data_IF_628009881836
#
_entry.id   IF_628009881836
#
_cell.length_a   1.000
_cell.length_b   1.000
_cell.length_c   1.000
_cell.angle_alpha   90.00
_cell.angle_beta   90.00
_cell.angle_gamma   90.00
#
_symmetry.space_group_name_H-M   'P 1'
#
loop_
_entity.id
_entity.type
_entity.pdbx_description
1 polymer ?
#
# COMPACT_ATOMS: atom_id res chain seq x y z
N UNK A 1 -6.41 -26.83 12.93
CA UNK A 1 -6.89 -26.80 11.39
C UNK A 1 -6.83 -25.26 11.38
N UNK A 2 -6.51 -24.59 10.86
CA UNK A 2 -6.60 -23.53 10.29
C UNK A 2 -7.57 -23.32 8.96
N UNK A 3 -8.29 -22.15 9.92
CA UNK A 3 -9.51 -22.30 8.68
C UNK A 3 -9.25 -20.42 7.64
N UNK A 4 -8.43 -21.23 6.36
CA UNK A 4 -8.26 -19.94 5.47
C UNK A 4 -10.02 -19.68 4.95
N UNK A 5 -10.90 -19.04 4.96
CA UNK A 5 -10.94 -18.39 3.69
C UNK A 5 -12.26 -17.37 4.04
N UNK A 6 -11.42 -15.94 3.98
CA UNK A 6 -11.91 -14.84 3.90
C UNK A 6 -11.99 -14.23 2.29
N UNK A 7 -12.10 -15.28 1.17
CA UNK A 7 -12.53 -14.90 -0.26
C UNK A 7 -13.33 -14.81 -0.80
N UNK A 8 -14.76 -14.85 0.22
CA UNK A 8 -15.78 -14.75 -0.46
C UNK A 8 -16.65 -14.10 0.01
N UNK A 9 -15.57 -12.45 -0.61
CA UNK A 9 -15.95 -11.02 -0.40
C UNK A 9 -16.46 -10.76 -1.93
N UNK A 10 -17.33 -11.55 -2.33
CA UNK A 10 -18.09 -10.84 -3.44
C UNK A 10 -19.24 -10.12 -2.57
N UNK A 11 -19.33 -8.62 -3.17
CA UNK A 11 -20.70 -8.46 -2.30
C UNK A 11 -21.57 -8.43 -2.88
N UNK A 12 -22.51 -9.54 -2.86
CA UNK A 12 -23.49 -9.82 -3.77
C UNK A 12 -24.93 -8.99 -3.49
N UNK A 13 -24.66 -7.94 -2.58
CA UNK A 13 -25.73 -7.07 -2.91
C UNK A 13 -25.02 -5.67 -4.36
N UNK A 14 -23.88 -5.49 -4.04
CA UNK A 14 -23.61 -4.40 -5.49
C UNK A 14 -22.74 -4.95 -5.91
N UNK A 15 -22.55 -5.84 -6.90
CA UNK A 15 -21.91 -6.10 -8.14
C UNK A 15 -21.45 -4.76 -9.25
N UNK A 16 -21.46 -3.26 -9.19
CA UNK A 16 -20.89 -2.17 -9.05
C UNK A 16 -19.80 -1.57 -8.34
N UNK A 17 -20.24 -1.69 -6.73
CA UNK A 17 -19.41 -1.64 -5.86
C UNK A 17 -17.73 -2.04 -5.64
N UNK A 18 -18.29 -3.29 -5.67
CA UNK A 18 -16.73 -4.17 -6.28
C UNK A 18 -16.19 -4.04 -7.24
N UNK A 19 -16.69 -3.83 -8.61
CA UNK A 19 -16.23 -3.10 -9.93
C UNK A 19 -15.03 -1.77 -9.06
N UNK A 20 -15.77 -1.11 -8.83
CA UNK A 20 -15.15 0.32 -8.88
C UNK A 20 -14.11 0.67 -7.58
N UNK A 21 -14.39 -0.41 -6.70
CA UNK A 21 -12.99 -0.56 -5.61
C UNK A 21 -12.10 -1.25 -6.45
N UNK A 22 -12.05 -2.31 -6.95
CA UNK A 22 -11.36 -2.82 -7.94
C UNK A 22 -10.57 -1.90 -8.98
N UNK A 23 -10.98 -1.07 -9.82
CA UNK A 23 -10.55 -0.28 -10.33
C UNK A 23 -10.08 1.08 -9.80
N UNK A 24 -10.15 1.51 -8.48
CA UNK A 24 -9.49 2.51 -7.88
C UNK A 24 -7.86 2.05 -7.55
N UNK A 25 -8.60 0.66 -7.27
CA UNK A 25 -7.01 0.21 -6.97
C UNK A 25 -5.85 -0.02 -7.74
N UNK A 26 -7.09 -0.64 -8.74
CA UNK A 26 -5.79 -0.39 -10.22
C UNK A 26 -5.23 0.71 -10.75
N UNK A 27 -6.03 1.68 -10.27
CA UNK A 27 -5.09 3.09 -11.09
C UNK A 27 -4.56 3.84 -9.94
N UNK A 28 -4.88 3.56 -8.42
CA UNK A 28 -3.47 3.81 -7.44
C UNK A 28 -2.25 2.91 -7.90
N UNK A 29 -2.33 1.48 -8.51
CA UNK A 29 -1.59 0.57 -8.66
C UNK A 29 -0.31 1.52 -10.04
N UNK A 30 -1.10 1.66 -10.76
CA UNK A 30 -0.23 2.24 -11.86
C UNK A 30 -0.08 3.30 -11.97
N UNK A 31 -0.52 3.94 -11.04
CA UNK A 31 -0.18 5.24 -10.89
C UNK A 31 1.19 5.68 -9.98
N UNK A 32 0.99 4.48 -8.86
CA UNK A 32 2.67 4.23 -8.19
C UNK A 32 3.65 3.67 -9.23
N UNK A 33 3.29 2.58 -10.29
CA UNK A 33 4.18 2.27 -10.54
C UNK A 33 4.85 3.69 -11.56
N UNK A 34 3.97 4.26 -12.43
CA UNK A 34 4.84 5.91 -13.11
C UNK A 34 5.56 6.62 -12.36
N UNK A 35 4.93 6.85 -11.03
CA UNK A 35 6.11 7.67 -10.16
C UNK A 35 7.20 6.51 -9.26
N UNK A 36 7.53 5.02 -9.61
CA UNK A 36 8.39 4.20 -9.71
C UNK A 36 9.61 5.13 -10.78
N UNK A 37 9.03 4.87 -11.81
CA UNK A 37 9.68 4.99 -13.03
C UNK A 37 10.50 6.58 -13.07
N UNK A 38 9.21 7.55 -12.88
CA UNK A 38 9.75 8.58 -12.73
C UNK A 38 10.89 8.90 -11.24
N UNK A 39 9.88 8.18 -10.88
CA UNK A 39 11.47 7.75 -9.50
C UNK A 39 13.08 7.13 -9.45
N UNK A 40 12.57 6.34 -10.40
CA UNK A 40 14.28 5.54 -11.09
C UNK A 40 15.09 6.74 -12.11
N UNK A 41 14.33 7.27 -12.75
CA UNK A 41 14.84 8.32 -13.57
C UNK A 41 15.49 9.98 -13.01
N UNK A 42 14.90 10.00 -11.78
CA UNK A 42 15.40 11.15 -10.59
C UNK A 42 14.24 12.20 -11.03
N UNK A 43 13.55 12.18 -11.75
CA UNK A 43 12.59 13.14 -11.97
C UNK A 43 12.02 13.33 -10.68
N UNK A 44 11.65 12.62 -9.74
CA UNK A 44 10.60 12.94 -8.21
C UNK A 44 11.33 12.59 -7.71
N UNK A 45 11.34 13.44 -6.01
CA UNK A 45 12.12 13.32 -5.18
C UNK A 45 11.11 12.26 -4.19
N UNK A 46 11.84 11.44 -3.16
CA UNK A 46 11.25 10.75 -2.10
C UNK A 46 10.04 11.48 -1.79
N UNK A 47 9.98 13.01 -0.83
CA UNK A 47 8.53 13.78 -0.55
C UNK A 47 7.27 13.81 -1.04
N UNK A 48 7.86 13.78 -2.45
CA UNK A 48 7.18 14.04 -3.73
C UNK A 48 6.04 12.80 -3.89
N UNK A 49 6.89 11.65 -3.71
CA UNK A 49 6.15 10.08 -3.84
C UNK A 49 5.28 10.14 -2.48
N UNK A 50 5.77 10.54 -1.03
CA UNK A 50 5.15 10.58 0.62
C UNK A 50 3.81 11.30 0.15
N UNK A 51 3.92 12.38 -0.13
CA UNK A 51 2.92 13.46 -0.42
C UNK A 51 2.21 13.07 -1.61
N UNK A 52 2.30 12.54 -2.28
CA UNK A 52 1.14 12.12 -3.44
C UNK A 52 0.71 10.71 -2.66
N UNK A 53 0.94 9.92 -1.88
CA UNK A 53 0.75 8.78 -1.31
C UNK A 53 -0.72 9.03 -0.06
N UNK A 54 0.09 10.55 0.75
CA UNK A 54 -1.00 11.07 1.78
C UNK A 54 -2.05 11.26 0.41
N UNK A 55 -2.48 11.55 -0.63
CA UNK A 55 -3.40 12.55 -1.14
C UNK A 55 -4.26 11.78 -1.40
N UNK A 56 -3.51 10.60 -2.08
CA UNK A 56 -4.34 9.25 -3.11
C UNK A 56 -4.79 8.64 -2.01
N UNK A 57 -4.25 8.37 -1.33
CA UNK A 57 -4.22 7.26 0.23
C UNK A 57 -3.98 6.12 -0.08
N UNK A 58 -4.28 4.22 -0.17
CA UNK A 58 -4.18 3.22 -1.06
C UNK A 58 -2.76 3.29 -0.55
N UNK A 59 -2.63 3.30 0.66
CA UNK A 59 -0.30 3.17 1.60
C UNK A 59 -0.31 2.06 0.75
N UNK A 60 -1.07 1.17 1.47
CA UNK A 60 -0.29 -0.50 0.91
C UNK A 60 0.41 -0.89 -0.51
N UNK A 61 -0.76 -0.39 -1.55
CA UNK A 61 -0.44 0.04 -2.45
C UNK A 61 1.13 0.33 -3.08
N UNK A 62 1.04 1.50 -2.71
CA UNK A 62 2.65 2.31 -2.98
C UNK A 62 3.54 1.90 -2.06
N UNK A 63 3.79 1.21 -0.68
CA UNK A 63 4.59 -0.11 -0.27
C UNK A 63 4.92 -0.93 -1.01
N UNK A 64 4.14 -1.56 -1.11
CA UNK A 64 4.27 -3.15 -2.38
C UNK A 64 4.67 -2.19 -3.49
N UNK A 65 4.40 -1.02 -4.21
CA UNK A 65 5.31 -0.98 -5.26
C UNK A 65 6.94 -0.39 -5.08
N UNK A 66 7.03 0.19 -4.13
CA UNK A 66 8.17 0.74 -3.54
C UNK A 66 9.09 -0.40 -2.48
N UNK A 67 8.46 -1.60 -1.81
CA UNK A 67 9.04 -2.18 -1.54
C UNK A 67 10.47 -2.59 -1.79
N UNK A 68 11.13 -2.09 -3.09
CA UNK A 68 12.51 -2.51 -4.14
C UNK A 68 13.33 -1.40 -3.15
N UNK A 69 12.30 0.04 -2.73
CA UNK A 69 13.39 0.80 -2.61
C UNK A 69 12.88 1.05 -0.83
N UNK A 70 13.99 0.57 0.26
CA UNK A 70 13.65 1.27 1.25
C UNK A 70 13.27 2.44 1.77
N UNK A 71 14.47 3.34 1.36
CA UNK A 71 14.13 4.96 1.57
C UNK A 71 12.66 5.11 1.35
N UNK A 72 12.18 5.20 0.47
CA UNK A 72 10.80 5.84 0.32
C UNK A 72 10.00 5.18 1.23
N UNK A 73 10.19 3.23 1.48
CA UNK A 73 9.36 2.63 2.23
C UNK A 73 9.06 3.30 3.78
N UNK A 74 10.68 3.62 4.11
CA UNK A 74 10.91 4.29 5.52
C UNK A 74 10.50 5.76 5.48
N UNK A 75 10.47 6.58 4.73
CA UNK A 75 9.52 7.73 4.73
C UNK A 75 8.20 7.89 4.52
N UNK A 76 7.95 6.77 3.78
CA UNK A 76 6.24 6.42 3.99
C UNK A 76 5.92 6.11 5.84
N UNK A 77 6.57 5.15 6.14
CA UNK A 77 6.53 4.32 7.54
C UNK A 77 6.07 6.19 8.02
N UNK A 78 7.41 6.62 8.47
CA UNK A 78 7.86 7.88 9.20
C UNK A 78 6.31 8.77 9.14
N UNK A 79 5.82 9.12 7.65
CA UNK A 79 4.77 10.08 7.19
C UNK A 79 3.37 9.72 8.80
N UNK A 80 3.57 8.01 8.53
CA UNK A 80 2.14 8.16 9.65
C UNK A 80 2.85 7.40 10.33
N UNK A 81 2.97 8.67 11.99
CA UNK A 81 3.34 7.39 13.01
C UNK A 81 2.48 6.52 13.96
N UNK A 82 1.08 6.41 13.66
CA UNK A 82 0.40 5.51 13.99
C UNK A 82 0.55 4.37 13.19
N UNK A 83 0.93 3.83 11.98
CA UNK A 83 1.07 2.92 11.24
C UNK A 83 2.49 2.41 11.37
N UNK A 84 3.32 3.11 11.55
CA UNK A 84 4.41 2.96 12.25
C UNK A 84 5.15 1.46 12.92
N UNK A 85 4.24 1.60 13.62
CA UNK A 85 3.86 0.26 15.22
C UNK A 85 3.38 -1.01 14.39
N UNK A 86 3.15 -0.64 13.20
CA UNK A 86 3.13 -2.30 12.37
C UNK A 86 4.25 -2.59 11.29
N UNK A 87 4.93 -1.76 11.11
CA UNK A 87 5.95 -1.83 10.39
C UNK A 87 7.07 -2.56 10.79
N UNK A 88 8.24 -3.28 10.42
CA UNK A 88 9.55 -3.32 11.03
C UNK A 88 10.60 -2.22 10.50
N UNK A 89 11.49 -2.24 10.82
CA UNK A 89 12.57 -1.25 10.20
C UNK A 89 13.61 -1.57 8.81
N UNK A 90 12.46 -2.60 8.18
CA UNK A 90 12.97 -2.90 6.56
C UNK A 90 11.76 -2.88 5.99
N UNK A 91 10.73 -2.28 6.66
CA UNK A 91 9.26 -1.89 6.02
C UNK A 91 8.38 -2.94 5.55
N UNK A 92 8.79 -4.30 6.07
CA UNK A 92 7.94 -5.99 6.30
C UNK A 92 6.94 -5.36 7.06
N UNK A 93 5.56 -5.78 7.11
CA UNK A 93 4.56 -5.43 8.08
C UNK A 93 5.07 -6.54 9.32
N UNK A 94 4.87 -6.11 10.36
CA UNK A 94 4.95 -7.27 11.58
C UNK A 94 4.06 -7.66 11.69
N UNK A 95 4.07 -8.89 12.24
CA UNK A 95 2.47 -9.82 12.93
C UNK A 95 2.28 -9.25 14.39
N UNK A 96 1.08 -8.79 14.35
CA UNK A 96 0.83 -7.97 15.86
C UNK A 96 0.65 -9.16 16.84
N UNK A 97 1.06 -9.04 17.89
CA UNK A 97 0.88 -10.06 19.02
C UNK A 97 -1.27 -10.48 19.35
N UNK A 98 -1.49 -11.43 18.42
CA UNK A 98 -2.82 -11.78 18.86
C UNK A 98 -3.57 -11.53 17.45
N UNK A 99 -3.29 -11.59 16.32
CA UNK A 99 -3.56 -12.29 15.15
C UNK A 99 -3.75 -13.58 15.39
N UNK A 100 -5.35 -14.10 14.99
CA UNK A 100 -5.37 -15.56 15.09
C UNK A 100 -5.12 -15.81 13.31
N UNK A 101 -4.57 -17.27 13.15
CA UNK A 101 -4.30 -17.56 12.02
C UNK A 101 -5.45 -18.36 11.38
#
# INVERSE_FOLDING_TARGET
MIRLVGLDKMPLNNPQAANLRWNDRREAWEKANRYLDKFQTGMVAIDAVVDLCKSDGHWSIWMTVFANIPDVCLALIGAIPGTAACFNTNGAPIQRPGGHI
#
